data_IF_853605205519
#
_entry.id   IF_853605205519
#
_cell.length_a   1.000
_cell.length_b   1.000
_cell.length_c   1.000
_cell.angle_alpha   90.00
_cell.angle_beta   90.00
_cell.angle_gamma   90.00
#
_symmetry.space_group_name_H-M   'P 1'
#
loop_
_entity.id
_entity.type
_entity.pdbx_description
1 polymer ?
#
# COMPACT_ATOMS: atom_id res chain seq x y z
N UNK A 1 -35.95 -7.67 -35.10
CA UNK A 1 -35.30 -7.02 -33.93
C UNK A 1 -35.74 -5.35 -33.66
N UNK A 2 -36.71 -5.27 -33.03
CA UNK A 2 -36.48 -3.77 -32.72
C UNK A 2 -35.44 -2.71 -32.24
N UNK A 3 -35.87 -1.62 -32.86
CA UNK A 3 -34.87 -0.43 -31.90
C UNK A 3 -34.50 -0.45 -30.82
N UNK A 4 -35.51 -0.45 -29.97
CA UNK A 4 -36.09 -0.54 -28.58
C UNK A 4 -35.32 -1.51 -27.78
N UNK A 5 -35.28 -2.81 -28.62
CA UNK A 5 -35.13 -3.83 -27.64
C UNK A 5 -32.90 -3.94 -28.55
N UNK A 6 -32.75 -3.38 -28.93
CA UNK A 6 -31.30 -3.14 -29.11
C UNK A 6 -30.90 -2.32 -28.16
N UNK A 7 -31.14 -1.15 -27.94
CA UNK A 7 -31.29 -0.03 -26.93
C UNK A 7 -31.03 -0.08 -25.58
N UNK A 8 -31.89 -1.66 -25.11
CA UNK A 8 -32.19 -1.98 -23.71
C UNK A 8 -31.08 -3.32 -23.54
N UNK A 9 -30.29 -3.64 -24.79
CA UNK A 9 -29.82 -4.97 -24.55
C UNK A 9 -28.45 -4.07 -23.98
N UNK A 10 -28.15 -2.82 -25.09
CA UNK A 10 -26.82 -2.09 -24.73
C UNK A 10 -26.87 -1.46 -23.40
N UNK A 11 -27.32 -0.72 -22.90
CA UNK A 11 -27.86 -0.21 -21.86
C UNK A 11 -27.87 -1.62 -20.06
N UNK A 12 -28.24 -2.72 -20.48
CA UNK A 12 -28.15 -3.61 -19.74
C UNK A 12 -26.69 -3.88 -19.77
N UNK A 13 -25.92 -4.24 -21.01
CA UNK A 13 -24.65 -4.69 -21.06
C UNK A 13 -23.65 -3.43 -20.24
N UNK A 14 -23.68 -2.41 -20.20
CA UNK A 14 -23.20 -1.32 -19.78
C UNK A 14 -23.35 -1.07 -18.56
N UNK A 15 -24.28 -1.35 -17.58
CA UNK A 15 -25.08 -1.77 -16.29
C UNK A 15 -24.05 -3.10 -15.70
N UNK A 16 -24.18 -3.99 -15.96
CA UNK A 16 -23.12 -5.09 -16.35
C UNK A 16 -21.72 -4.96 -16.13
N UNK A 17 -21.01 -4.43 -17.48
CA UNK A 17 -19.51 -4.07 -17.59
C UNK A 17 -19.68 -2.79 -15.71
N UNK A 18 -20.29 -2.39 -15.63
CA UNK A 18 -19.89 -1.37 -14.26
C UNK A 18 -20.18 -2.07 -13.08
N UNK A 19 -20.77 -3.24 -12.74
CA UNK A 19 -21.32 -3.57 -11.32
C UNK A 19 -19.80 -4.78 -11.64
N UNK A 20 -19.73 -5.55 -12.88
CA UNK A 20 -18.76 -6.62 -12.78
C UNK A 20 -17.59 -5.89 -12.71
N UNK A 21 -17.20 -4.87 -13.07
CA UNK A 21 -15.75 -4.17 -12.80
C UNK A 21 -15.73 -4.27 -11.19
N UNK A 22 -16.99 -3.45 -10.75
CA UNK A 22 -16.67 -2.94 -8.66
C UNK A 22 -16.56 -4.38 -8.22
N UNK A 23 -17.04 -5.34 -8.52
CA UNK A 23 -16.95 -6.46 -7.96
C UNK A 23 -15.53 -7.32 -8.22
N UNK A 24 -15.30 -6.84 -9.70
CA UNK A 24 -13.83 -7.23 -9.46
C UNK A 24 -12.45 -6.48 -8.45
N UNK A 25 -13.06 -5.25 -8.10
CA UNK A 25 -12.01 -4.30 -7.85
C UNK A 25 -12.26 -4.31 -6.36
N UNK A 26 -13.67 -5.30 -5.41
CA UNK A 26 -13.89 -5.06 -4.29
C UNK A 26 -12.80 -6.67 -4.31
N UNK A 27 -13.00 -7.35 -5.03
CA UNK A 27 -12.41 -8.91 -5.12
C UNK A 27 -10.33 -8.66 -4.88
N UNK A 28 -10.13 -7.89 -5.69
CA UNK A 28 -8.64 -7.41 -5.75
C UNK A 28 -8.35 -6.86 -4.68
N UNK A 29 -8.92 -6.28 -4.09
CA UNK A 29 -8.69 -5.19 -2.81
C UNK A 29 -8.21 -6.32 -2.02
N UNK A 30 -9.42 -7.01 -1.48
CA UNK A 30 -9.48 -8.17 -0.31
C UNK A 30 -8.41 -9.33 -0.65
N UNK A 31 -8.30 -9.59 -1.66
CA UNK A 31 -6.95 -10.39 -2.25
C UNK A 31 -5.58 -9.50 -1.64
N UNK A 32 -5.56 -8.31 -2.31
CA UNK A 32 -4.49 -7.35 -2.27
C UNK A 32 -4.11 -7.56 -0.83
N UNK A 33 -5.36 -6.69 0.22
CA UNK A 33 -5.00 -6.60 1.45
C UNK A 33 -4.54 -8.01 2.48
N UNK A 34 -5.44 -9.28 1.82
CA UNK A 34 -4.56 -10.00 2.47
C UNK A 34 -3.16 -11.12 2.41
N UNK A 35 -3.06 -10.50 1.43
CA UNK A 35 -1.49 -10.97 0.84
C UNK A 35 -0.77 -9.97 0.71
N UNK A 36 -0.83 -8.90 1.74
CA UNK A 36 0.10 -7.73 1.78
C UNK A 36 0.80 -6.96 0.42
N UNK A 37 -0.04 -7.24 -1.19
CA UNK A 37 0.35 -6.21 -2.08
C UNK A 37 -0.09 -4.95 -1.91
N UNK A 38 -1.41 -4.98 -0.93
CA UNK A 38 -1.83 -3.37 -0.97
C UNK A 38 -1.52 -3.36 0.77
N UNK A 39 -0.90 -2.21 1.26
CA UNK A 39 -1.05 -1.39 2.20
C UNK A 39 -2.00 -0.51 2.65
N UNK A 40 -2.47 -0.97 3.78
CA UNK A 40 -3.34 -0.15 4.28
C UNK A 40 -2.57 1.37 5.40
N UNK A 41 -2.91 2.82 4.73
CA UNK A 41 -1.83 3.80 5.08
C UNK A 41 -3.79 4.35 6.37
N UNK A 42 -3.15 4.43 7.51
CA UNK A 42 -4.41 5.15 8.41
C UNK A 42 -3.47 6.35 9.00
N UNK A 43 -4.46 6.90 10.13
CA UNK A 43 -4.59 7.93 10.64
C UNK A 43 -5.55 7.66 11.69
N UNK A 44 -5.23 7.20 12.82
CA UNK A 44 -5.34 6.67 14.39
C UNK A 44 -6.85 5.82 13.89
N UNK A 45 -6.42 4.42 12.95
CA UNK A 45 -7.10 3.12 12.55
C UNK A 45 -8.40 4.08 11.73
N UNK A 46 -8.71 5.16 10.96
CA UNK A 46 -9.14 5.23 10.15
C UNK A 46 -8.68 5.26 8.49
N UNK A 47 -9.04 4.44 7.87
CA UNK A 47 -8.20 4.06 5.99
C UNK A 47 -8.15 5.79 5.75
N UNK A 48 -6.75 6.18 5.16
CA UNK A 48 -6.41 7.18 4.77
C UNK A 48 -6.13 7.07 3.11
N UNK A 49 -5.38 6.27 2.99
CA UNK A 49 -4.95 5.71 1.49
C UNK A 49 -4.78 3.80 1.78
N UNK A 50 -5.07 3.33 0.24
CA UNK A 50 -4.58 2.42 -0.33
C UNK A 50 -3.38 2.42 -0.94
N UNK A 51 -2.60 2.02 -0.82
CA UNK A 51 -1.49 1.81 -1.99
C UNK A 51 -0.33 0.37 -1.90
N UNK A 52 -0.77 0.29 -3.44
CA UNK A 52 -0.38 -0.81 -3.98
C UNK A 52 1.16 -1.17 -4.57
N UNK A 53 1.64 -1.99 -4.04
CA UNK A 53 3.14 -2.57 -4.07
C UNK A 53 4.08 -1.12 -5.98
N UNK A 54 2.80 -1.45 -6.92
CA UNK A 54 3.27 -0.89 -7.87
C UNK A 54 3.08 0.39 -7.51
N UNK A 55 2.56 1.11 -6.65
CA UNK A 55 2.66 2.46 -6.51
C UNK A 55 3.56 3.14 -5.70
N UNK A 56 4.07 1.92 -5.07
CA UNK A 56 5.36 2.34 -4.04
C UNK A 56 6.50 2.28 -5.15
N UNK A 57 6.54 1.21 -6.07
CA UNK A 57 7.62 1.42 -6.54
C UNK A 57 7.72 2.67 -7.64
N UNK A 58 6.44 2.80 -8.00
CA UNK A 58 6.66 4.58 -9.16
C UNK A 58 7.09 5.32 -7.65
N UNK A 59 6.58 5.78 -6.75
CA UNK A 59 7.25 6.48 -5.54
C UNK A 59 8.76 6.21 -5.70
N UNK A 60 9.34 4.54 -5.21
CA UNK A 60 10.92 5.05 -5.15
C UNK A 60 11.65 5.20 -6.29
N UNK A 61 11.18 5.19 -7.72
CA UNK A 61 11.83 6.51 -8.86
C UNK A 61 11.68 7.86 -8.88
N UNK A 62 10.83 8.56 -8.02
CA UNK A 62 10.27 9.69 -7.76
C UNK A 62 11.41 9.75 -6.59
N UNK A 63 11.34 9.05 -5.53
CA UNK A 63 12.78 9.54 -4.08
C UNK A 63 13.92 9.50 -4.49
N UNK A 64 14.13 8.37 -5.60
CA UNK A 64 15.56 8.23 -5.69
C UNK A 64 15.98 8.05 -7.27
N UNK A 65 15.67 9.16 -8.32
CA UNK A 65 15.73 9.06 -9.63
C UNK A 65 17.12 8.82 -10.15
N UNK A 66 16.93 8.10 -10.96
CA UNK A 66 17.97 6.49 -11.26
C UNK A 66 19.22 5.85 -10.75
N UNK A 67 18.43 5.93 -9.42
CA UNK A 67 19.09 4.75 -8.31
C UNK A 67 18.06 3.32 -8.85
N UNK A 68 19.10 2.26 -9.70
CA UNK A 68 18.41 1.04 -9.91
C UNK A 68 18.87 0.38 -8.85
N UNK A 69 19.90 0.21 -7.92
CA UNK A 69 20.30 -0.50 -6.87
C UNK A 69 19.02 -0.23 -5.54
N UNK A 70 18.83 0.46 -5.44
CA UNK A 70 17.60 1.31 -4.82
C UNK A 70 16.59 0.16 -4.49
N UNK A 71 16.93 -0.90 -3.54
CA UNK A 71 16.06 -2.07 -2.94
C UNK A 71 14.33 -1.23 -1.94
N UNK A 72 14.14 -0.56 -2.05
CA UNK A 72 13.24 0.07 -1.61
C UNK A 72 12.59 1.69 -1.10
N UNK A 73 11.51 1.56 -0.89
CA UNK A 73 11.27 3.50 -0.17
C UNK A 73 11.21 3.80 0.85
N UNK A 74 11.64 5.04 1.44
CA UNK A 74 12.03 5.09 2.17
C UNK A 74 10.41 5.43 3.02
N UNK A 75 10.43 4.90 4.42
CA UNK A 75 9.11 4.70 4.86
C UNK A 75 8.17 6.68 5.70
N UNK A 76 9.00 7.39 5.90
CA UNK A 76 9.05 8.84 5.77
C UNK A 76 7.61 9.17 4.12
N UNK A 77 8.64 8.85 3.01
CA UNK A 77 8.25 9.11 1.85
C UNK A 77 6.71 8.58 1.32
N UNK A 78 6.99 7.11 1.74
CA UNK A 78 5.29 6.49 1.51
C UNK A 78 4.31 7.15 2.11
N UNK A 79 4.35 7.86 3.55
CA UNK A 79 3.44 7.96 4.59
C UNK A 79 3.46 9.40 3.92
N UNK A 80 4.47 10.32 3.48
CA UNK A 80 4.30 11.57 2.64
C UNK A 80 2.90 11.56 1.67
N UNK A 81 3.68 10.90 0.48
CA UNK A 81 3.00 10.38 -0.71
C UNK A 81 1.07 10.06 -0.26
N UNK A 82 0.96 9.07 0.96
CA UNK A 82 -0.36 8.74 1.25
C UNK A 82 -0.87 10.42 2.23
N UNK A 83 -0.31 11.25 2.66
CA UNK A 83 -0.75 12.36 2.97
C UNK A 83 -0.85 12.12 4.22
N UNK A 84 -0.04 10.98 4.66
CA UNK A 84 -0.07 11.30 6.21
C UNK A 84 1.50 12.18 6.92
N UNK A 85 1.34 13.18 7.25
CA UNK A 85 1.76 14.32 7.49
C UNK A 85 2.47 14.09 8.97
N UNK A 86 2.41 14.89 9.89
CA UNK A 86 3.35 15.28 11.01
C UNK A 86 2.41 14.22 11.77
N UNK A 87 3.27 13.46 13.04
CA UNK A 87 3.01 12.44 13.37
C UNK A 87 3.32 11.80 15.23
N UNK A 88 3.11 11.81 16.51
CA UNK A 88 3.45 11.54 17.35
C UNK A 88 4.35 9.80 17.50
N UNK A 89 3.51 9.15 17.19
CA UNK A 89 4.31 7.91 16.74
C UNK A 89 3.36 7.09 15.64
N UNK A 90 3.82 6.09 15.06
CA UNK A 90 3.96 5.63 13.88
C UNK A 90 3.45 3.94 14.76
N UNK A 91 2.82 3.24 13.82
CA UNK A 91 2.70 2.00 14.17
C UNK A 91 2.75 0.99 12.68
N UNK A 92 3.36 -0.02 12.53
CA UNK A 92 3.51 -0.62 10.84
C UNK A 92 3.53 -1.95 11.46
N UNK A 93 2.34 -2.87 10.52
CA UNK A 93 1.76 -4.09 11.14
C UNK A 93 2.29 -5.31 9.56
N UNK A 94 2.75 -6.48 9.95
CA UNK A 94 2.45 -7.04 9.14
C UNK A 94 1.47 -7.23 8.68
N UNK A 95 1.17 -9.19 8.12
CA UNK A 95 0.00 -9.57 7.55
C UNK A 95 -0.68 -10.28 8.81
N UNK A 96 -2.15 -9.87 9.13
CA UNK A 96 -2.40 -10.94 10.39
C UNK A 96 -1.81 -10.55 11.59
N UNK A 97 -1.25 -9.17 12.02
CA UNK A 97 -0.52 -8.79 13.32
C UNK A 97 0.65 -9.60 13.36
N UNK A 98 1.26 -10.62 12.27
CA UNK A 98 2.37 -11.17 12.99
C UNK A 98 3.67 -11.24 13.64
N UNK A 99 3.90 -9.66 12.93
CA UNK A 99 5.17 -8.61 13.24
C UNK A 99 4.36 -7.20 13.55
N UNK A 100 4.75 -6.72 14.24
CA UNK A 100 4.27 -5.45 14.56
C UNK A 100 5.77 -4.40 14.76
N UNK A 101 5.59 -3.15 14.47
CA UNK A 101 7.02 -2.22 14.91
C UNK A 101 6.09 -1.06 15.31
N UNK A 102 6.69 -0.36 16.73
CA UNK A 102 6.01 0.71 17.02
C UNK A 102 7.29 1.93 17.34
N UNK A 103 7.16 3.20 16.76
CA UNK A 103 8.35 4.18 16.93
C UNK A 103 8.18 5.89 16.84
N UNK A 104 8.41 6.12 18.05
CA UNK A 104 8.22 7.83 17.96
C UNK A 104 8.30 8.71 16.95
N UNK A 105 8.10 9.74 16.72
CA UNK A 105 8.42 10.85 16.00
C UNK A 105 10.16 10.78 16.04
N UNK A 106 10.64 10.79 16.92
CA UNK A 106 12.43 11.31 16.92
C UNK A 106 12.68 9.91 16.92
N UNK A 107 12.09 8.47 16.93
CA UNK A 107 13.34 7.33 16.47
C UNK A 107 13.24 7.10 15.07
N UNK A 108 12.28 7.71 14.10
CA UNK A 108 11.78 7.50 12.84
C UNK A 108 13.23 8.49 12.00
N UNK A 109 13.85 7.87 11.44
CA UNK A 109 14.57 8.33 10.16
C UNK A 109 14.46 8.27 8.93
N UNK A 110 15.03 8.55 8.26
CA UNK A 110 15.00 7.91 6.71
C UNK A 110 15.53 6.69 6.27
N UNK A 111 16.21 6.53 7.24
CA UNK A 111 16.90 5.33 7.08
C UNK A 111 15.68 4.07 7.32
N UNK A 112 14.63 4.00 7.98
CA UNK A 112 13.54 3.00 7.83
C UNK A 112 13.09 2.90 6.23
N UNK A 113 12.88 1.41 5.87
CA UNK A 113 12.92 1.45 4.13
C UNK A 113 11.46 0.30 4.42
N UNK A 114 11.08 0.79 3.20
CA UNK A 114 9.96 -0.77 2.92
C UNK A 114 10.43 -1.27 1.59
N UNK A 115 11.25 -2.50 1.68
CA UNK A 115 11.83 -3.34 0.94
C UNK A 115 11.24 -3.50 0.30
N UNK A 116 11.17 -4.26 -1.25
CA UNK A 116 10.91 -4.73 -1.92
C UNK A 116 11.00 -6.26 -1.96
N UNK A 117 9.86 -7.24 -1.85
CA UNK A 117 9.90 -8.58 -1.89
C UNK A 117 9.95 -9.14 -3.38
N UNK A 118 10.46 -10.44 -3.67
CA UNK A 118 10.52 -11.16 -4.77
C UNK A 118 9.22 -11.92 -5.48
N UNK A 119 8.57 -11.79 -3.69
CA UNK A 119 6.99 -12.36 -4.24
C UNK A 119 5.77 -11.26 -4.14
N UNK A 120 6.55 -9.76 -4.45
CA UNK A 120 5.55 -8.88 -4.43
C UNK A 120 4.70 -7.69 -3.65
N UNK A 121 5.57 -8.10 -2.00
CA UNK A 121 5.09 -7.54 -0.58
C UNK A 121 6.32 -6.05 -0.61
N UNK A 122 5.83 -6.11 0.81
CA UNK A 122 6.98 -4.74 1.18
C UNK A 122 7.20 -5.25 2.68
N UNK A 123 8.83 -5.20 3.01
CA UNK A 123 9.16 -5.57 4.17
C UNK A 123 9.66 -4.33 5.19
N UNK A 124 9.64 -3.93 6.34
CA UNK A 124 10.36 -3.13 7.12
C UNK A 124 11.71 -3.30 7.50
N UNK A 125 12.45 -2.43 7.37
CA UNK A 125 13.72 -2.84 8.04
C UNK A 125 14.38 -1.51 8.09
N UNK A 126 15.91 -1.28 8.13
CA UNK A 126 16.70 -0.54 8.21
C UNK A 126 17.91 -0.21 6.88
N UNK A 127 17.79 1.03 6.49
CA UNK A 127 19.29 0.93 5.07
C UNK A 127 20.28 0.48 6.13
N UNK A 128 21.24 -0.48 5.49
CA UNK A 128 22.26 -0.87 5.52
C UNK A 128 21.96 -2.36 6.81
N UNK A 129 21.09 -2.81 6.70
CA UNK A 129 20.35 -4.46 7.71
C UNK A 129 19.53 -4.86 6.55
N UNK A 130 19.43 -5.00 5.74
CA UNK A 130 18.58 -6.08 5.06
C UNK A 130 18.64 -7.58 5.13
N UNK A 131 19.34 -8.05 6.54
CA UNK A 131 19.55 -8.96 6.57
C UNK A 131 18.09 -9.51 7.83
N UNK A 132 17.75 -8.50 8.77
CA UNK A 132 16.73 -8.50 9.85
C UNK A 132 15.91 -7.18 9.06
N UNK A 133 14.60 -8.01 9.18
CA UNK A 133 13.68 -7.21 8.90
C UNK A 133 12.82 -6.70 10.27
N UNK A 134 11.99 -5.75 10.48
CA UNK A 134 11.65 -5.02 11.52
C UNK A 134 10.13 -5.68 11.71
N UNK A 135 9.80 -5.88 10.24
CA UNK A 135 8.41 -5.91 10.17
C UNK A 135 8.57 -6.90 8.52
N UNK A 136 7.82 -7.89 8.39
CA UNK A 136 7.47 -9.01 7.57
C UNK A 136 6.09 -8.62 6.17
N UNK A 137 5.71 -8.52 5.44
CA UNK A 137 4.71 -8.39 4.61
C UNK A 137 3.76 -7.55 5.26
N UNK A 138 4.41 -5.89 5.29
CA UNK A 138 3.39 -5.29 5.77
C UNK A 138 2.11 -5.11 5.30
N UNK A 139 0.94 -4.52 5.67
CA UNK A 139 0.02 -4.96 5.51
C UNK A 139 -0.27 -3.00 5.98
N UNK A 140 -0.19 -2.82 6.97
CA UNK A 140 -1.16 -1.71 8.21
C UNK A 140 -0.09 -0.64 8.32
N UNK A 141 0.44 0.70 8.21
CA UNK A 141 1.15 1.27 8.48
C UNK A 141 0.28 2.53 8.95
N UNK A 142 -0.14 3.29 10.16
CA UNK A 142 -1.33 3.65 11.19
C UNK A 142 0.07 4.72 12.00
N UNK A 143 -0.45 6.17 11.35
CA UNK A 143 -0.34 7.09 12.46
C UNK A 143 -1.24 7.26 14.07
N UNK A 144 -0.63 7.25 14.86
CA UNK A 144 -0.96 7.34 16.24
C UNK A 144 -0.61 8.92 16.64
N UNK A 145 -1.65 9.84 16.72
CA UNK A 145 -1.92 10.99 17.98
C UNK A 145 -1.10 10.98 19.31
#
# INVERSE_FOLDING_TARGET
MSLNKKIIISIVLIILAVAGSYLLENLSKERGLKSATVIKMQENNNLVALMGVDVLKTLKDQESPGDKDAKGLSLLYAMGAAGIGEFNQIEVKGVDNKSVFQANKNEITRDYLLYFTDHGTVNLCRKNDYQRFLVEDVSEINKIN
#
